data_IF_164802150998
#
_entry.id   IF_164802150998
#
_cell.length_a   1.000
_cell.length_b   1.000
_cell.length_c   1.000
_cell.angle_alpha   90.00
_cell.angle_beta   90.00
_cell.angle_gamma   90.00
#
_symmetry.space_group_name_H-M   'P 1'
#
loop_
_entity.id
_entity.type
_entity.pdbx_description
1 polymer ?
#
# COMPACT_ATOMS: atom_id res chain seq x y z
N UNK A 1 -0.19 24.27 31.72
CA UNK A 1 0.20 23.09 31.99
C UNK A 1 2.12 22.89 31.52
N UNK A 2 2.70 22.64 32.55
CA UNK A 2 4.26 22.48 31.33
C UNK A 2 4.51 21.34 32.04
N UNK A 3 5.42 20.32 31.19
CA UNK A 3 5.68 19.20 30.60
C UNK A 3 7.07 19.36 31.21
N UNK A 4 7.69 18.31 32.30
CA UNK A 4 9.10 17.98 32.77
C UNK A 4 9.29 16.93 31.72
N UNK A 5 10.46 17.07 31.04
CA UNK A 5 11.03 15.88 30.41
C UNK A 5 11.33 14.60 31.25
N UNK A 6 11.02 13.74 30.54
CA UNK A 6 11.33 12.44 31.60
C UNK A 6 12.42 11.67 30.83
N UNK A 7 13.86 11.50 31.72
CA UNK A 7 14.99 10.86 30.96
C UNK A 7 14.70 9.49 31.19
N UNK A 8 14.30 8.80 29.75
CA UNK A 8 13.99 7.60 29.39
C UNK A 8 15.16 7.20 28.43
N UNK A 9 16.18 6.28 28.83
CA UNK A 9 16.90 5.99 28.22
C UNK A 9 16.30 5.72 26.47
N UNK A 10 16.51 5.94 25.59
CA UNK A 10 16.19 5.67 24.16
C UNK A 10 16.58 4.57 23.82
N UNK A 11 15.69 3.87 23.39
CA UNK A 11 15.32 2.80 22.93
C UNK A 11 16.44 2.95 21.28
N UNK A 12 17.84 2.49 21.21
CA UNK A 12 18.10 2.76 19.78
C UNK A 12 17.36 2.20 18.79
N UNK A 13 16.82 3.03 18.19
CA UNK A 13 16.17 2.52 16.90
C UNK A 13 16.91 2.08 16.50
N UNK A 14 16.64 1.01 15.80
CA UNK A 14 17.16 -0.42 15.03
C UNK A 14 16.89 -0.06 13.27
N UNK A 15 16.64 1.28 13.20
CA UNK A 15 16.53 2.07 12.13
C UNK A 15 16.10 1.57 10.87
N UNK A 16 15.16 0.19 10.98
CA UNK A 16 14.62 -0.35 9.89
C UNK A 16 13.76 -0.07 9.49
N UNK A 17 13.40 0.82 8.41
CA UNK A 17 11.95 1.27 7.70
C UNK A 17 11.40 -0.40 7.11
N UNK A 18 10.07 -0.40 7.15
CA UNK A 18 9.54 -1.69 6.90
C UNK A 18 9.47 -1.42 5.43
N UNK A 19 10.14 -0.15 4.64
CA UNK A 19 10.24 0.15 3.41
C UNK A 19 11.72 -0.07 3.05
N UNK A 20 12.22 -0.31 1.61
CA UNK A 20 13.29 -0.40 1.50
C UNK A 20 13.77 1.29 0.80
N UNK A 21 12.37 1.42 0.19
CA UNK A 21 12.48 2.81 -0.41
C UNK A 21 11.51 4.31 0.20
N UNK A 22 11.64 5.21 -0.15
CA UNK A 22 10.75 6.07 0.30
C UNK A 22 10.05 6.81 -0.67
N UNK A 23 9.03 7.38 -0.34
CA UNK A 23 8.35 8.05 -1.67
C UNK A 23 8.57 9.07 -1.96
N UNK A 24 8.50 9.91 -3.02
CA UNK A 24 8.54 11.26 -2.90
C UNK A 24 7.56 12.11 -1.80
N UNK A 25 8.46 13.38 -2.46
CA UNK A 25 7.83 13.97 -1.28
C UNK A 25 6.66 14.66 -0.93
N UNK A 26 5.70 15.15 -1.89
CA UNK A 26 4.52 15.18 -2.18
C UNK A 26 3.41 13.82 -1.90
N UNK A 27 4.14 12.86 -1.79
CA UNK A 27 2.98 11.48 -1.91
C UNK A 27 2.90 10.77 -0.67
N UNK A 28 2.40 10.04 -0.07
CA UNK A 28 1.73 9.02 0.69
C UNK A 28 2.91 8.43 1.33
N UNK A 29 2.99 8.07 2.24
CA UNK A 29 3.90 7.58 3.00
C UNK A 29 3.67 5.67 2.26
N UNK A 30 4.69 4.86 2.28
CA UNK A 30 4.30 3.50 2.31
C UNK A 30 3.83 2.18 3.53
N UNK A 31 2.96 1.66 3.07
CA UNK A 31 1.97 0.95 4.09
C UNK A 31 0.82 1.57 4.01
N UNK A 32 0.81 2.49 3.74
CA UNK A 32 -0.85 3.18 3.27
C UNK A 32 -2.17 1.91 3.81
N UNK A 33 -3.02 2.03 4.28
CA UNK A 33 -4.14 1.88 4.10
C UNK A 33 -4.60 2.81 3.64
N UNK A 34 -5.63 2.92 2.36
CA UNK A 34 -5.74 4.41 2.15
C UNK A 34 -7.39 3.96 1.62
N UNK A 35 -8.59 4.70 2.06
CA UNK A 35 -9.60 4.58 2.10
C UNK A 35 -10.36 5.57 1.17
N UNK A 36 -11.03 5.16 0.07
CA UNK A 36 -11.33 6.23 -0.73
C UNK A 36 -13.28 5.90 -0.81
N UNK A 37 -13.45 6.92 -0.34
CA UNK A 37 -15.09 6.90 -0.24
C UNK A 37 -16.39 7.77 -1.26
N UNK A 38 -16.84 6.93 -1.96
CA UNK A 38 -17.95 7.75 -2.89
C UNK A 38 -18.80 6.93 -3.62
N UNK A 39 -19.56 7.51 -4.23
CA UNK A 39 -20.32 7.46 -4.91
C UNK A 39 -20.24 5.99 -6.17
N UNK A 40 -20.76 5.73 -6.96
CA UNK A 40 -20.72 5.44 -8.16
C UNK A 40 -19.95 6.34 -9.49
N UNK A 41 -19.43 6.37 -10.38
CA UNK A 41 -18.78 7.22 -11.31
C UNK A 41 -18.31 8.74 -10.59
N UNK A 42 -17.74 8.38 -9.24
CA UNK A 42 -17.16 9.97 -8.79
C UNK A 42 -15.82 10.10 -8.89
N UNK A 43 -14.70 8.95 -9.92
CA UNK A 43 -13.69 9.00 -10.19
C UNK A 43 -12.79 8.41 -9.34
N UNK A 44 -13.61 7.75 -8.13
CA UNK A 44 -12.34 6.82 -7.05
C UNK A 44 -11.61 5.79 -7.81
N UNK A 45 -11.77 5.09 -8.69
CA UNK A 45 -11.00 3.98 -9.65
C UNK A 45 -9.89 4.84 -10.12
N UNK A 46 -9.96 6.28 -10.81
CA UNK A 46 -9.52 6.71 -11.21
C UNK A 46 -8.16 7.47 -10.48
N UNK A 47 -8.70 8.39 -9.19
CA UNK A 47 -7.63 8.65 -8.57
C UNK A 47 -6.67 7.14 -8.09
N UNK A 48 -7.54 6.64 -7.55
CA UNK A 48 -6.37 5.28 -7.13
C UNK A 48 -5.33 4.80 -7.98
N UNK A 49 -5.74 5.05 -9.74
CA UNK A 49 -5.12 4.42 -10.42
C UNK A 49 -3.75 4.96 -10.81
N UNK A 50 -4.00 6.55 -10.80
CA UNK A 50 -3.42 7.78 -11.11
C UNK A 50 -2.24 7.65 -9.79
N UNK A 51 -2.58 7.60 -9.24
CA UNK A 51 -1.95 7.26 -7.77
C UNK A 51 -0.86 6.58 -7.25
N UNK A 52 -1.44 5.06 -7.74
CA UNK A 52 -0.79 4.06 -8.34
C UNK A 52 0.81 4.09 -9.34
N UNK A 53 -0.07 4.81 -10.39
CA UNK A 53 0.86 4.75 -11.83
C UNK A 53 2.15 5.65 -11.35
N UNK A 54 2.01 7.06 -10.75
CA UNK A 54 2.87 7.85 -10.08
C UNK A 54 4.03 7.37 -9.21
N UNK A 55 3.45 6.04 -7.98
CA UNK A 55 4.30 5.54 -7.19
C UNK A 55 4.64 4.81 -7.99
N UNK A 56 4.53 3.82 -9.33
CA UNK A 56 5.37 2.52 -10.09
C UNK A 56 6.42 3.65 -10.50
N UNK A 57 5.69 5.21 -11.59
CA UNK A 57 6.73 6.04 -12.01
C UNK A 57 8.31 6.20 -11.11
N UNK A 58 7.57 6.51 -10.08
CA UNK A 58 8.83 6.64 -8.52
C UNK A 58 10.06 5.44 -8.62
N UNK A 59 9.38 4.66 -8.67
CA UNK A 59 10.20 3.36 -8.04
C UNK A 59 9.88 2.88 -6.56
N UNK A 60 8.32 3.36 -6.37
CA UNK A 60 8.02 3.22 -5.20
C UNK A 60 6.82 2.48 -5.26
N UNK A 61 6.63 1.35 -6.11
CA UNK A 61 5.32 0.84 -6.11
C UNK A 61 5.99 -0.44 -7.42
N UNK A 62 6.23 -2.06 -7.17
CA UNK A 62 7.16 -2.64 -8.03
C UNK A 62 5.79 -3.70 -8.20
N UNK A 63 4.91 -4.45 -7.62
CA UNK A 63 4.28 -5.32 -7.60
C UNK A 63 2.92 -4.88 -7.35
N UNK A 64 1.79 -4.83 -8.01
CA UNK A 64 0.06 -4.59 -7.69
C UNK A 64 -0.68 -5.76 -8.02
N UNK A 65 -1.01 -6.19 -6.50
CA UNK A 65 -2.65 -6.89 -6.72
C UNK A 65 -3.98 -6.39 -7.00
N UNK A 66 -4.71 -6.64 -7.86
CA UNK A 66 -6.31 -5.69 -8.08
C UNK A 66 -7.20 -7.18 -7.56
N UNK A 67 -7.72 -6.69 -6.62
CA UNK A 67 -9.46 -7.18 -6.22
C UNK A 67 -9.93 -6.72 -6.35
N UNK A 68 -10.78 -7.58 -7.73
CA UNK A 68 -12.25 -6.69 -8.54
C UNK A 68 -12.74 -7.36 -9.39
N UNK A 69 -14.32 -7.62 -9.33
CA UNK A 69 -14.93 -8.30 -10.16
C UNK A 69 -15.39 -7.16 -11.72
N UNK A 70 -14.81 -6.33 -11.29
CA UNK A 70 -14.68 -5.09 -12.71
C UNK A 70 -13.49 -5.70 -13.57
N UNK A 71 -12.73 -6.24 -13.76
CA UNK A 71 -11.88 -6.57 -14.50
C UNK A 71 -11.91 -6.34 -16.19
N UNK A 72 -13.10 -6.77 -16.85
CA UNK A 72 -12.80 -6.74 -18.06
C UNK A 72 -13.27 -5.38 -18.76
N UNK A 73 -13.93 -4.08 -18.15
CA UNK A 73 -14.28 -2.88 -18.12
C UNK A 73 -12.85 -2.10 -17.75
N UNK A 74 -12.14 -2.79 -17.03
CA UNK A 74 -10.72 -1.73 -16.52
C UNK A 74 -10.00 -2.79 -17.35
N UNK A 75 -9.13 -3.33 -18.25
CA UNK A 75 -8.71 -4.03 -19.14
C UNK A 75 -7.42 -2.78 -19.35
N UNK A 76 -7.58 -1.60 -20.18
CA UNK A 76 -6.77 -0.73 -20.31
C UNK A 76 -6.10 -0.16 -18.90
N UNK A 77 -6.49 0.05 -17.25
CA UNK A 77 -6.51 0.65 -16.75
C UNK A 77 -5.16 -0.69 -16.24
N UNK A 78 -5.58 -1.96 -15.91
CA UNK A 78 -5.05 -2.87 -15.62
C UNK A 78 -3.40 -2.90 -16.59
N UNK A 79 -3.36 -2.76 -17.67
CA UNK A 79 -2.24 -2.66 -18.48
C UNK A 79 -1.02 -1.91 -18.36
N UNK A 80 -1.88 -0.29 -18.45
CA UNK A 80 -1.21 0.48 -17.81
C UNK A 80 -0.53 0.89 -16.80
N UNK A 81 -0.91 0.15 -14.98
CA UNK A 81 -0.12 -0.23 -14.03
C UNK A 81 0.25 -1.88 -14.59
N UNK A 82 0.83 -2.22 -15.52
CA UNK A 82 1.25 -3.22 -15.89
C UNK A 82 1.10 -4.36 -14.77
N UNK A 83 -0.11 -4.61 -14.18
CA UNK A 83 -0.95 -5.80 -13.85
C UNK A 83 -1.10 -7.05 -14.09
N UNK A 84 -0.18 -7.78 -13.82
CA UNK A 84 -0.71 -9.40 -14.36
C UNK A 84 -1.34 -9.96 -14.85
N UNK A 85 -1.77 -10.58 -15.08
CA UNK A 85 -3.21 -11.26 -15.04
C UNK A 85 -3.71 -12.47 -13.70
N UNK A 86 -2.54 -13.34 -13.28
CA UNK A 86 -2.38 -13.55 -12.46
C UNK A 86 -2.45 -12.70 -10.99
N UNK A 87 -2.46 -11.70 -10.97
CA UNK A 87 -2.64 -10.65 -9.99
C UNK A 87 -3.58 -9.94 -9.69
N UNK A 88 -4.74 -10.10 -10.99
CA UNK A 88 -6.10 -9.87 -10.59
C UNK A 88 -6.86 -11.10 -9.97
N UNK A 89 -7.45 -11.00 -8.74
CA UNK A 89 -8.21 -11.73 -8.08
C UNK A 89 -9.59 -11.11 -7.90
N UNK A 90 -10.46 -12.29 -8.11
CA UNK A 90 -12.17 -11.96 -7.68
C UNK A 90 -12.22 -11.99 -6.00
N UNK A 91 -13.02 -10.47 -5.92
CA UNK A 91 -13.18 -10.29 -4.29
C UNK A 91 -14.38 -11.39 -3.51
N UNK A 92 -15.00 -12.22 -4.33
CA UNK A 92 -15.89 -13.11 -4.57
C UNK A 92 -14.89 -14.91 -3.87
N UNK A 93 -13.66 -14.66 -4.36
CA UNK A 93 -12.99 -15.93 -4.00
C UNK A 93 -12.28 -15.88 -2.63
N UNK A 94 -12.94 -16.90 -1.69
CA UNK A 94 -12.47 -17.19 -0.45
C UNK A 94 -11.31 -17.15 0.04
N UNK A 95 -10.32 -17.45 -0.58
CA UNK A 95 -9.00 -17.57 -0.88
C UNK A 95 -8.42 -16.46 -1.51
N UNK A 96 -8.85 -15.41 -1.87
CA UNK A 96 -8.53 -14.23 -2.16
C UNK A 96 -6.57 -13.56 -1.67
N UNK A 97 -7.42 -13.37 -0.31
CA UNK A 97 -6.31 -12.72 0.90
C UNK A 97 -4.99 -13.85 1.10
N UNK A 98 -5.15 -15.23 1.42
CA UNK A 98 -4.16 -16.13 1.09
C UNK A 98 -3.16 -16.30 -0.02
N UNK A 99 -4.27 -16.27 -0.92
CA UNK A 99 -3.08 -16.25 -2.30
C UNK A 99 -2.71 -14.81 -2.68
N UNK A 100 -2.97 -13.96 -2.00
CA UNK A 100 -2.07 -12.53 -2.17
C UNK A 100 -0.57 -12.79 -1.15
N UNK A 101 -0.91 -13.54 0.41
CA UNK A 101 -0.22 -13.12 1.18
C UNK A 101 0.40 -14.07 0.71
N UNK A 102 0.62 -15.73 -0.10
CA UNK A 102 1.08 -16.77 -0.42
C UNK A 102 2.45 -16.24 -1.52
N UNK A 103 2.06 -15.43 -2.51
CA UNK A 103 2.80 -14.79 -3.23
C UNK A 103 3.17 -13.62 -2.78
N UNK A 104 3.60 -13.21 -1.47
CA UNK A 104 4.39 -11.67 -1.11
C UNK A 104 5.42 -12.72 -0.34
N UNK A 105 4.55 -13.79 0.00
CA UNK A 105 5.76 -14.77 0.86
C UNK A 105 6.64 -15.66 -0.34
N UNK A 106 6.41 -15.61 -1.35
CA UNK A 106 7.08 -16.83 -2.30
C UNK A 106 7.85 -15.30 -2.85
N UNK A 107 8.06 -13.93 -2.63
CA UNK A 107 8.21 -12.59 -2.92
C UNK A 107 10.16 -12.67 -2.06
N UNK A 108 9.25 -12.80 -1.03
CA UNK A 108 10.50 -12.73 0.22
C UNK A 108 11.19 -13.93 -0.14
N UNK A 109 10.97 -15.75 -0.40
CA UNK A 109 11.59 -16.70 -0.19
C UNK A 109 12.78 -16.49 -1.50
N UNK A 110 12.48 -15.87 -2.67
CA UNK A 110 12.70 -15.61 -3.85
C UNK A 110 14.13 -14.64 -3.38
N UNK A 111 13.87 -14.17 -2.62
CA UNK A 111 15.03 -12.85 -2.07
C UNK A 111 16.56 -13.13 -1.01
N UNK A 112 15.31 -14.11 -0.63
CA UNK A 112 16.18 -14.63 0.37
C UNK A 112 17.57 -15.60 -0.25
N UNK A 113 17.10 -16.81 -1.31
CA UNK A 113 17.49 -17.63 -1.83
C UNK A 113 18.65 -16.96 -3.00
N UNK A 114 18.09 -15.72 -3.74
CA UNK A 114 19.09 -14.78 -4.42
C UNK A 114 20.28 -14.24 -3.55
N UNK A 115 20.30 -13.27 -1.97
CA UNK A 115 21.05 -13.52 -1.54
C UNK A 115 22.61 -14.45 -0.99
N UNK A 116 21.45 -15.57 -0.61
CA UNK A 116 22.05 -16.53 -0.14
C UNK A 116 23.36 -17.14 -1.60
N UNK A 117 22.52 -17.33 -2.79
CA UNK A 117 23.58 -17.39 -3.87
C UNK A 117 24.40 -16.68 -4.06
N UNK A 118 23.79 -15.26 -3.97
CA UNK A 118 24.79 -13.95 -4.25
C UNK A 118 25.75 -14.08 -3.14
N UNK A 119 25.70 -14.53 -1.98
CA UNK A 119 26.74 -14.73 -1.29
C UNK A 119 27.93 -15.42 -1.28
N UNK A 120 26.84 -16.74 -2.04
CA UNK A 120 28.36 -18.10 -2.50
C UNK A 120 29.18 -17.57 -3.67
N UNK A 121 28.25 -16.68 -4.76
CA UNK A 121 28.99 -16.11 -5.49
C UNK A 121 30.00 -15.39 -5.38
N UNK A 122 29.85 -14.21 -4.60
CA UNK A 122 31.03 -13.18 -3.60
C UNK A 122 32.48 -14.10 -3.33
N UNK A 123 32.00 -15.27 -2.87
CA UNK A 123 33.15 -15.97 -2.44
C UNK A 123 33.94 -16.67 -3.68
N UNK A 124 33.12 -17.65 -4.13
CA UNK A 124 33.76 -17.79 -5.03
C UNK A 124 34.90 -17.17 -6.14
N UNK A 125 34.36 -15.73 -6.66
CA UNK A 125 34.82 -15.13 -7.49
C UNK A 125 36.02 -14.48 -7.29
N UNK A 126 36.48 -14.62 -5.11
CA UNK A 126 37.33 -14.09 -4.75
C UNK A 126 38.47 -15.58 -4.50
N UNK A 127 38.07 -16.66 -4.91
CA UNK A 127 38.83 -17.93 -4.40
C UNK A 127 39.11 -18.73 -6.05
N UNK A 128 38.87 -18.21 -6.65
CA UNK A 128 38.98 -18.41 -8.18
C UNK A 128 40.61 -19.53 -8.62
N UNK A 129 41.03 -18.96 -7.63
CA UNK A 129 42.49 -20.26 -7.73
C UNK A 129 42.76 -21.13 -6.54
N UNK A 130 41.39 -21.42 -6.29
CA UNK A 130 41.36 -22.96 -5.30
C UNK A 130 40.62 -23.92 -5.93
N UNK A 131 41.02 -25.54 -5.80
CA UNK A 131 40.22 -26.62 -6.32
C UNK A 131 38.76 -26.79 -5.66
N UNK A 132 37.79 -26.09 -5.79
CA UNK A 132 36.73 -26.24 -5.12
C UNK A 132 35.50 -26.51 -6.25
N UNK A 133 35.65 -27.40 -7.45
CA UNK A 133 35.44 -28.01 -8.26
C UNK A 133 33.63 -28.23 -8.65
N UNK A 134 32.87 -28.61 -6.97
CA UNK A 134 31.63 -28.85 -7.12
C UNK A 134 31.13 -27.41 -7.11
N UNK A 135 31.55 -26.10 -6.44
CA UNK A 135 31.03 -25.07 -6.28
C UNK A 135 30.82 -24.06 -7.36
N UNK A 136 32.07 -24.55 -8.57
CA UNK A 136 32.22 -24.00 -9.97
C UNK A 136 30.58 -24.28 -10.78
N UNK A 137 30.24 -25.64 -10.38
CA UNK A 137 29.35 -26.52 -11.05
C UNK A 137 27.87 -25.60 -10.79
N UNK A 138 27.86 -25.35 -10.08
CA UNK A 138 26.18 -24.63 -9.49
C UNK A 138 25.99 -22.82 -10.33
N UNK A 139 27.25 -22.51 -10.92
CA UNK A 139 27.16 -21.10 -11.47
C UNK A 139 27.61 -21.46 -12.96
N UNK A 140 28.52 -22.38 -13.28
CA UNK A 140 28.42 -22.61 -14.76
C UNK A 140 27.11 -22.70 -15.81
N UNK A 141 27.25 -22.84 -16.42
CA UNK A 141 26.01 -22.19 -17.65
C UNK A 141 26.93 -23.26 -19.17
N UNK A 142 25.94 -24.29 -19.00
CA UNK A 142 27.12 -25.04 -20.40
C UNK A 142 26.62 -24.82 -21.84
N UNK A 143 25.43 -24.11 -21.80
CA UNK A 143 25.21 -23.42 -23.12
C UNK A 143 25.80 -21.70 -23.18
N UNK A 144 26.25 -21.10 -22.31
CA UNK A 144 27.10 -19.97 -22.52
C UNK A 144 28.96 -20.63 -22.48
N UNK A 145 29.25 -21.76 -22.00
CA UNK A 145 30.13 -21.49 -21.54
C UNK A 145 30.76 -20.85 -20.43
N UNK A 146 30.15 -20.03 -19.56
CA UNK A 146 30.37 -19.14 -18.85
C UNK A 146 30.37 -19.09 -17.14
N UNK A 147 30.28 -18.61 -16.53
CA UNK A 147 29.71 -19.01 -15.12
C UNK A 147 28.69 -17.57 -14.84
N UNK A 148 27.20 -17.71 -14.65
CA UNK A 148 26.22 -16.84 -14.60
C UNK A 148 26.05 -16.18 -13.04
N UNK A 149 26.23 -14.76 -13.42
CA UNK A 149 26.02 -14.34 -11.72
C UNK A 149 24.36 -14.50 -11.58
N UNK A 150 24.44 -14.84 -9.99
CA UNK A 150 22.80 -14.80 -9.85
C UNK A 150 22.25 -13.33 -9.89
N UNK A 151 20.62 -13.85 -10.86
CA UNK A 151 19.59 -12.86 -10.82
C UNK A 151 18.50 -12.60 -10.27
N UNK A 152 18.21 -11.01 -9.84
CA UNK A 152 16.74 -11.07 -9.18
C UNK A 152 16.25 -9.69 -9.69
N UNK A 153 14.91 -9.79 -10.09
CA UNK A 153 14.07 -9.16 -10.69
C UNK A 153 14.36 -7.64 -10.24
N UNK A 154 15.02 -7.01 -8.63
CA UNK A 154 14.96 -6.25 -8.07
C UNK A 154 16.37 -6.03 -7.62
N UNK A 155 17.05 -6.66 -8.28
CA UNK A 155 19.09 -6.69 -7.90
C UNK A 155 19.34 -7.23 -6.07
N UNK A 156 18.38 -7.50 -5.96
CA UNK A 156 18.30 -8.11 -4.54
C UNK A 156 17.85 -6.98 -3.33
N UNK A 157 17.05 -5.98 -4.05
CA UNK A 157 15.94 -5.13 -2.80
C UNK A 157 14.67 -5.70 -2.85
N UNK A 158 14.32 -5.34 -1.36
CA UNK A 158 12.64 -5.72 -1.03
C UNK A 158 11.70 -5.48 -2.24
N UNK A 159 10.86 -6.10 -2.49
CA UNK A 159 9.62 -5.53 -3.30
C UNK A 159 8.65 -4.02 -2.22
N UNK A 160 8.14 -3.28 -2.87
CA UNK A 160 7.03 -2.41 -2.70
C UNK A 160 5.47 -3.22 -3.17
N UNK A 161 4.98 -3.45 -2.63
CA UNK A 161 3.52 -4.13 -2.97
C UNK A 161 2.51 -3.24 -2.95
N UNK A 162 1.35 -3.32 -3.71
CA UNK A 162 0.13 -2.61 -3.56
C UNK A 162 -0.60 -3.49 -3.69
N UNK A 163 -1.94 -3.25 -3.52
CA UNK A 163 -3.17 -4.08 -3.14
C UNK A 163 -4.30 -3.14 -3.50
N UNK A 164 -5.09 -2.92 -4.71
CA UNK A 164 -5.98 -2.18 -5.41
C UNK A 164 -7.37 -3.01 -5.36
N UNK A 165 -8.01 -2.13 -4.30
CA UNK A 165 -9.45 -3.30 -3.92
C UNK A 165 -10.66 -2.45 -4.60
N UNK A 166 -11.02 -2.43 -5.64
CA UNK A 166 -12.34 -1.87 -6.36
C UNK A 166 -13.32 -2.24 -6.57
N UNK A 167 -14.38 -1.54 -5.59
CA UNK A 167 -16.04 -2.40 -5.53
C UNK A 167 -16.32 -3.26 -5.19
N UNK A 168 -15.05 -3.65 -3.90
CA UNK A 168 -14.98 -4.64 -2.79
C UNK A 168 -16.35 -4.83 -2.04
N UNK A 169 -16.99 -3.85 -1.99
CA UNK A 169 -18.03 -3.47 -0.60
C UNK A 169 -19.39 -4.35 -0.30
N UNK A 170 -19.88 -4.76 -1.81
CA UNK A 170 -20.26 -5.63 -1.34
C UNK A 170 -20.14 -7.19 -1.86
N UNK A 171 -18.93 -7.64 -1.80
CA UNK A 171 -18.15 -9.04 -1.76
C UNK A 171 -18.10 -9.79 -0.59
N UNK A 172 -18.34 -10.68 -0.21
CA UNK A 172 -17.72 -11.28 1.11
C UNK A 172 -16.45 -10.88 1.82
N UNK A 173 -15.75 -10.58 0.87
CA UNK A 173 -14.22 -10.46 1.35
C UNK A 173 -14.49 -8.57 2.11
N UNK A 174 -15.04 -7.97 2.07
CA UNK A 174 -15.15 -6.63 3.11
C UNK A 174 -14.84 -7.20 4.62
N UNK A 175 -16.02 -8.41 4.78
CA UNK A 175 -16.26 -8.89 6.84
C UNK A 175 -15.50 -9.99 6.30
N UNK A 176 -14.26 -10.60 5.87
CA UNK A 176 -13.86 -11.85 6.26
C UNK A 176 -12.52 -10.96 7.11
N UNK A 177 -12.42 -12.34 7.96
CA UNK A 177 -11.56 -12.36 9.26
C UNK A 177 -10.10 -11.89 8.66
N UNK A 178 -9.71 -12.53 7.46
CA UNK A 178 -8.42 -12.63 6.33
C UNK A 178 -8.17 -10.88 6.02
N UNK A 179 -9.36 -10.77 5.71
CA UNK A 179 -9.11 -9.27 5.14
C UNK A 179 -8.94 -8.12 6.15
N UNK A 180 -9.56 -7.95 7.28
CA UNK A 180 -9.37 -7.34 8.18
C UNK A 180 -7.87 -7.69 8.68
N UNK A 181 -7.62 -8.92 9.07
CA UNK A 181 -5.74 -9.17 9.79
C UNK A 181 -4.80 -8.65 8.39
N UNK A 182 -5.27 -8.47 7.29
CA UNK A 182 -4.58 -8.06 6.16
C UNK A 182 -4.41 -6.42 6.37
N UNK A 183 -5.38 -5.69 6.35
CA UNK A 183 -5.58 -4.23 6.56
C UNK A 183 -4.29 -4.21 8.00
N UNK A 184 -4.68 -4.94 9.33
CA UNK A 184 -4.15 -4.50 10.46
C UNK A 184 -2.80 -4.77 10.32
N UNK A 185 -2.61 -5.55 9.49
CA UNK A 185 -0.76 -5.95 9.67
C UNK A 185 -0.48 -5.99 8.36
N UNK A 186 -0.73 -4.79 8.08
CA UNK A 186 -0.56 -4.83 6.03
C UNK A 186 1.43 -4.37 6.07
N UNK A 187 2.05 -3.81 7.17
CA UNK A 187 3.38 -3.41 7.27
C UNK A 187 4.35 -4.97 7.63
N UNK A 188 3.67 -5.95 7.80
CA UNK A 188 4.29 -7.28 8.67
C UNK A 188 3.25 -8.69 7.89
N UNK A 189 3.30 -8.37 6.83
CA UNK A 189 2.81 -10.05 5.63
C UNK A 189 3.42 -10.75 5.27
N UNK A 190 5.24 -10.59 5.29
CA UNK A 190 5.94 -11.44 4.95
C UNK A 190 7.18 -11.44 5.81
N UNK A 191 7.56 -11.82 6.99
CA UNK A 191 8.36 -11.50 8.17
C UNK A 191 9.84 -12.49 7.97
N UNK A 192 11.02 -12.43 7.77
CA UNK A 192 12.35 -12.50 7.58
C UNK A 192 12.30 -13.16 8.98
N UNK A 193 13.42 -14.68 8.83
CA UNK A 193 13.66 -15.26 10.28
C UNK A 193 15.25 -14.42 11.05
N UNK A 194 15.83 -13.51 10.48
CA UNK A 194 16.56 -13.05 10.74
C UNK A 194 16.35 -12.07 11.64
N UNK A 195 15.08 -11.30 11.23
CA UNK A 195 15.02 -10.25 12.07
C UNK A 195 14.65 -8.88 11.42
N UNK A 196 15.29 -9.28 9.94
CA UNK A 196 15.13 -8.04 9.08
C UNK A 196 13.39 -7.33 8.45
N UNK A 197 13.21 -6.23 8.18
CA UNK A 197 12.04 -5.71 8.86
C UNK A 197 11.25 -6.40 7.62
N UNK A 198 10.19 -7.00 7.75
CA UNK A 198 9.09 -7.89 6.74
C UNK A 198 8.99 -7.02 5.30
N UNK A 199 8.58 -7.95 4.46
CA UNK A 199 7.79 -7.28 3.36
C UNK A 199 6.40 -7.12 3.40
N UNK A 200 5.79 -5.54 3.21
CA UNK A 200 4.65 -5.23 3.96
C UNK A 200 3.97 -4.93 2.50
N UNK A 201 3.04 -4.65 2.31
CA UNK A 201 2.03 -3.58 1.68
C UNK A 201 1.16 -2.65 1.51
N UNK A 202 0.63 -1.47 0.86
CA UNK A 202 -0.07 -0.94 0.88
C UNK A 202 -1.27 -0.69 0.51
N UNK A 203 -2.54 -0.22 1.06
CA UNK A 203 -3.95 -0.85 0.48
C UNK A 203 -4.24 0.28 0.24
N UNK A 204 -5.28 -0.12 -1.39
CA UNK A 204 -6.20 1.12 -1.98
C UNK A 204 -7.27 0.46 -2.12
N UNK A 205 -8.47 0.85 -1.24
CA UNK A 205 -9.78 0.36 -0.92
C UNK A 205 -10.80 1.27 -0.92
N UNK A 206 -11.54 1.25 -2.28
CA UNK A 206 -12.70 2.09 -2.90
C UNK A 206 -14.05 1.01 -2.31
N UNK A 207 -14.69 2.03 -1.89
CA UNK A 207 -16.55 1.23 -1.57
C UNK A 207 -17.43 2.86 -1.58
N UNK A 208 -18.12 2.61 -1.77
CA UNK A 208 -19.28 3.49 -2.31
C UNK A 208 -20.14 4.35 -0.44
N UNK A 209 -19.74 3.33 0.71
CA UNK A 209 -20.42 4.07 1.59
C UNK A 209 -19.37 3.73 3.08
N UNK A 210 -19.25 4.23 3.69
CA UNK A 210 -17.87 4.25 5.17
C UNK A 210 -19.00 3.75 5.98
N UNK A 211 -20.46 3.66 6.20
CA UNK A 211 -21.17 3.01 6.91
C UNK A 211 -22.10 2.05 6.32
N UNK A 212 -22.79 1.18 6.60
CA UNK A 212 -24.13 0.25 5.91
C UNK A 212 -24.36 0.07 7.57
N UNK A 213 -25.92 0.03 7.29
CA UNK A 213 -26.87 -0.61 8.17
C UNK A 213 -26.92 -2.14 7.59
N UNK A 214 -26.57 -2.71 6.64
CA UNK A 214 -26.57 -4.36 6.53
C UNK A 214 -25.34 -4.85 5.99
N UNK A 215 -24.44 -4.70 6.72
CA UNK A 215 -23.27 -5.45 6.57
C UNK A 215 -22.26 -4.81 5.53
N UNK A 216 -22.80 -3.70 4.91
CA UNK A 216 -22.01 -3.42 3.06
C UNK A 216 -21.00 -2.11 3.58
N UNK A 217 -21.22 -1.93 4.95
CA UNK A 217 -19.89 -1.03 5.48
C UNK A 217 -18.50 -1.08 5.82
N UNK A 218 -17.41 -0.46 5.98
CA UNK A 218 -16.49 -1.33 6.42
C UNK A 218 -16.20 -1.13 7.81
N UNK A 219 -15.71 -2.68 7.87
CA UNK A 219 -15.66 -2.96 9.21
C UNK A 219 -14.92 -1.70 10.33
N UNK A 220 -15.21 -1.58 11.69
CA UNK A 220 -14.54 -0.77 12.79
C UNK A 220 -13.21 -1.18 12.65
N UNK A 221 -12.62 -2.17 12.31
CA UNK A 221 -11.32 -2.63 12.53
C UNK A 221 -10.56 -2.19 11.27
N UNK A 222 -11.42 -1.80 10.26
CA UNK A 222 -10.39 -1.57 9.56
C UNK A 222 -10.10 -0.06 9.55
N UNK A 223 -11.40 0.77 9.66
CA UNK A 223 -11.51 1.87 9.91
C UNK A 223 -10.30 2.49 10.66
N UNK A 224 -10.40 1.79 11.96
CA UNK A 224 -9.53 2.17 13.42
C UNK A 224 -7.83 2.13 12.54
N UNK A 225 -7.71 1.46 11.30
CA UNK A 225 -6.17 1.34 11.03
C UNK A 225 -6.19 2.23 8.98
N UNK A 226 -6.80 2.76 9.17
CA UNK A 226 -6.33 4.04 8.11
C UNK A 226 -5.41 4.61 8.36
N UNK A 227 -4.79 4.80 7.78
CA UNK A 227 -3.74 5.81 7.47
C UNK A 227 -3.94 7.20 6.41
N UNK A 228 -4.34 6.73 5.87
CA UNK A 228 -5.09 8.65 4.39
C UNK A 228 -6.52 7.79 4.08
N UNK A 229 -7.09 8.89 3.79
CA UNK A 229 -8.73 8.40 2.96
C UNK A 229 -8.62 10.18 2.03
N UNK A 230 -9.77 9.78 1.29
CA UNK A 230 -10.65 10.51 0.09
C UNK A 230 -12.17 10.42 0.29
N UNK A 231 -12.57 11.51 0.68
CA UNK A 231 -14.18 11.46 0.59
C UNK A 231 -14.47 12.62 -0.40
N UNK A 232 -15.00 12.08 -1.37
CA UNK A 232 -16.17 12.65 -2.22
C UNK A 232 -17.49 13.42 -1.67
N UNK A 233 -18.31 14.57 -2.28
CA UNK A 233 -19.24 15.02 -1.78
C UNK A 233 -20.20 13.65 -1.57
N UNK A 234 -20.81 13.38 -0.14
CA UNK A 234 -21.52 12.90 0.54
C UNK A 234 -23.15 13.41 0.84
N UNK A 235 -23.82 12.95 0.05
CA UNK A 235 -25.60 13.27 0.38
C UNK A 235 -25.69 12.55 1.62
N UNK A 236 -25.25 12.28 2.45
CA UNK A 236 -25.40 11.22 3.98
C UNK A 236 -24.59 12.12 5.07
N UNK A 237 -25.30 13.30 5.48
CA UNK A 237 -24.62 14.50 6.59
C UNK A 237 -24.24 13.41 7.46
N UNK A 238 -25.51 12.26 8.64
CA UNK A 238 -24.96 11.43 9.52
C UNK A 238 -23.19 10.34 8.94
N UNK A 239 -23.55 9.92 8.10
CA UNK A 239 -22.32 9.78 7.76
C UNK A 239 -20.96 10.58 7.66
N UNK A 240 -20.70 11.58 7.21
CA UNK A 240 -20.06 12.73 6.92
C UNK A 240 -19.78 12.61 8.73
N UNK A 241 -20.34 13.11 8.99
CA UNK A 241 -20.53 13.60 10.29
C UNK A 241 -19.59 12.22 11.47
N UNK A 242 -19.73 11.11 10.97
CA UNK A 242 -19.22 9.89 11.92
C UNK A 242 -18.03 10.06 11.06
N UNK A 243 -17.40 10.11 9.98
CA UNK A 243 -16.12 9.79 9.82
C UNK A 243 -15.36 10.58 10.35
N UNK A 244 -15.84 12.85 10.19
CA UNK A 244 -15.29 13.53 10.89
C UNK A 244 -15.09 13.10 12.43
N UNK A 245 -15.64 12.26 13.39
CA UNK A 245 -15.94 12.18 14.47
C UNK A 245 -15.23 10.46 14.84
N UNK A 246 -14.38 9.70 13.59
CA UNK A 246 -13.70 8.67 13.80
C UNK A 246 -12.29 9.21 13.50
N UNK A 247 -12.03 10.06 12.67
CA UNK A 247 -10.70 10.77 12.54
C UNK A 247 -10.37 12.17 13.60
N UNK A 248 -10.75 12.29 14.59
CA UNK A 248 -11.10 13.62 15.49
C UNK A 248 -10.03 13.30 16.72
N UNK A 249 -9.74 11.85 16.75
CA UNK A 249 -8.22 11.26 17.93
C UNK A 249 -6.93 11.51 17.10
N UNK A 250 -6.98 12.06 16.06
CA UNK A 250 -5.40 12.36 15.02
C UNK A 250 -5.55 14.28 14.10
N UNK A 251 -6.55 14.31 13.99
CA UNK A 251 -7.06 16.09 13.74
C UNK A 251 -8.26 16.32 14.36
N UNK A 252 -8.49 17.67 14.51
CA UNK A 252 -9.55 18.07 15.37
C UNK A 252 -11.20 17.96 14.28
N UNK A 253 -12.03 17.47 14.72
CA UNK A 253 -13.42 17.30 13.77
C UNK A 253 -13.68 18.36 13.06
N UNK A 254 -13.94 19.67 13.97
CA UNK A 254 -13.99 21.09 12.80
C UNK A 254 -13.26 21.23 11.83
N UNK A 255 -11.87 21.62 12.28
CA UNK A 255 -10.75 21.12 10.51
C UNK A 255 -11.04 20.28 9.61
N UNK A 256 -11.59 19.13 10.21
CA UNK A 256 -11.73 18.25 8.62
C UNK A 256 -13.19 18.78 8.05
N UNK A 257 -13.74 18.96 9.05
CA UNK A 257 -15.25 19.46 8.06
C UNK A 257 -15.04 21.11 7.22
N UNK A 258 -14.71 21.85 8.15
CA UNK A 258 -14.09 23.54 7.61
C UNK A 258 -13.40 23.17 6.16
N UNK A 259 -12.40 22.01 6.05
CA UNK A 259 -11.63 21.10 4.94
C UNK A 259 -12.63 20.96 3.37
N UNK A 260 -13.09 20.16 4.40
CA UNK A 260 -14.22 19.27 3.28
C UNK A 260 -15.49 20.56 3.06
N UNK A 261 -15.85 21.17 3.61
CA UNK A 261 -16.69 22.46 2.64
C UNK A 261 -16.14 23.22 2.05
N UNK A 262 -15.17 23.47 2.18
CA UNK A 262 -14.39 24.31 1.41
C UNK A 262 -13.95 23.29 0.09
N UNK A 263 -13.93 22.70 0.04
CA UNK A 263 -13.20 21.92 -1.32
C UNK A 263 -14.66 21.37 -2.01
N UNK A 264 -15.91 20.80 -1.30
CA UNK A 264 -16.84 21.07 -2.02
C UNK A 264 -17.65 21.97 -2.15
N UNK A 265 -17.72 23.31 -1.75
CA UNK A 265 -18.30 24.51 -2.11
C UNK A 265 -17.56 25.35 -3.39
N UNK A 266 -15.80 24.76 -3.35
CA UNK A 266 -14.96 25.55 -4.37
C UNK A 266 -15.93 25.59 -6.13
N UNK A 267 -16.57 24.40 -6.53
CA UNK A 267 -16.75 23.95 -7.85
C UNK A 267 -17.80 23.20 -7.55
N UNK A 268 -18.81 23.76 -6.87
CA UNK A 268 -20.14 22.50 -6.62
C UNK A 268 -20.61 21.96 -7.38
N UNK A 269 -20.53 22.29 -8.62
CA UNK A 269 -21.05 21.29 -9.73
C UNK A 269 -20.17 20.31 -10.51
N UNK A 270 -18.74 20.14 -10.05
CA UNK A 270 -17.89 19.21 -10.11
C UNK A 270 -17.81 17.72 -9.11
N UNK A 271 -18.36 17.33 -9.51
CA UNK A 271 -18.76 15.97 -8.60
C UNK A 271 -17.41 14.90 -8.38
N UNK A 272 -16.45 15.56 -8.97
CA UNK A 272 -15.13 14.34 -9.32
C UNK A 272 -14.07 15.12 -7.78
N UNK A 273 -14.77 16.95 -7.29
CA UNK A 273 -13.68 16.98 -6.40
C UNK A 273 -13.81 16.15 -5.13
N UNK A 274 -12.81 15.47 -4.27
CA UNK A 274 -12.79 14.97 -3.14
C UNK A 274 -11.62 15.76 -1.86
N UNK A 275 -11.69 15.55 -0.59
CA UNK A 275 -10.72 16.08 0.50
C UNK A 275 -10.09 14.38 -0.14
N UNK A 276 -8.72 14.51 0.51
CA UNK A 276 -7.55 13.70 0.83
C UNK A 276 -7.37 14.46 1.99
N UNK A 277 -7.29 13.48 3.16
CA UNK A 277 -6.53 13.37 4.75
C UNK A 277 -5.67 12.54 4.72
N UNK A 278 -4.61 12.93 5.25
CA UNK A 278 -3.64 12.07 6.03
C UNK A 278 -3.30 12.21 6.25
N UNK A 279 -3.61 10.93 7.55
CA UNK A 279 -3.76 10.95 8.99
C UNK A 279 -2.21 10.62 9.42
N UNK A 280 -0.87 10.61 9.18
CA UNK A 280 0.25 10.42 9.43
C UNK A 280 0.90 10.74 7.99
N UNK A 281 1.23 12.75 8.11
CA UNK A 281 1.65 13.20 6.77
C UNK A 281 2.96 13.12 7.41
N UNK A 282 3.97 13.17 6.56
CA UNK A 282 5.68 13.27 6.37
C UNK A 282 5.64 14.54 7.16
N UNK A 283 6.88 14.70 7.68
CA UNK A 283 7.15 15.88 8.56
C UNK A 283 7.40 17.43 7.59
N UNK A 284 7.89 17.38 6.21
CA UNK A 284 7.61 17.75 5.64
C UNK A 284 6.38 18.91 4.49
N UNK A 285 5.62 17.91 5.39
CA UNK A 285 4.15 17.85 4.61
C UNK A 285 3.23 19.33 5.01
N UNK A 286 2.87 20.84 3.98
CA UNK A 286 2.40 21.42 4.84
C UNK A 286 1.22 21.42 5.31
N UNK A 287 0.23 20.80 4.85
CA UNK A 287 -0.83 20.47 6.07
C UNK A 287 -1.36 18.90 5.91
N UNK A 288 -2.45 18.26 6.38
CA UNK A 288 -2.81 16.59 6.06
C UNK A 288 -3.71 16.69 4.97
N UNK A 289 -4.27 18.15 4.82
CA UNK A 289 -5.17 18.38 3.94
C UNK A 289 -4.97 18.42 2.56
N UNK A 290 -6.15 17.62 1.47
CA UNK A 290 -5.61 18.20 -0.02
C UNK A 290 -6.46 18.02 -0.60
N UNK A 291 -6.70 18.96 -1.82
CA UNK A 291 -7.78 19.10 -2.49
C UNK A 291 -7.43 18.28 -3.90
N UNK A 292 -7.99 17.07 -3.95
CA UNK A 292 -8.18 16.08 -5.04
C UNK A 292 -6.42 15.45 -5.02
N UNK A 293 -5.35 15.52 -4.16
CA UNK A 293 -4.44 14.86 -3.96
C UNK A 293 -3.59 15.51 -4.79
N UNK A 294 -4.29 16.78 -5.38
CA UNK A 294 -2.87 17.78 -6.39
C UNK A 294 -1.96 19.30 -5.71
N UNK A 295 -3.39 19.21 -4.90
CA UNK A 295 -3.28 21.00 -4.12
C UNK A 295 -3.30 20.64 -2.84
N UNK A 296 -2.34 21.17 -1.80
CA UNK A 296 -2.44 21.35 -0.49
C UNK A 296 -3.34 22.43 0.11
N UNK A 297 -4.06 22.07 1.37
CA UNK A 297 -5.05 22.88 1.80
C UNK A 297 -3.90 23.99 2.99
N UNK A 298 -3.58 25.38 3.05
CA UNK A 298 -2.91 25.83 3.70
C UNK A 298 -3.73 26.75 4.51
N UNK A 299 -3.83 26.66 5.86
CA UNK A 299 -4.64 27.37 6.37
C UNK A 299 -3.96 29.19 6.35
#
# INVERSE_FOLDING_TARGET
>A
MKTKPVDVPAFKDLGNPAFAVHTPRDHIALGAVCLCIAKARSGKSRFVTNLLYQLKQAGCMHRIFCLSDTTKSNHKMLKNLDIRPEDVISPRDPDAVAKIVAEIEKERDLLVQYREKMKRWKTFYKNLDVDNTSELLEFYNPYSRQFDKPTHWLDGRKPVIGIFCDDIQSSPLIGSKAFRHLCIMSRHVAPFEDGEPPIGCSLFICVQNYTSQVNEGIPKSIRGNITCCAMWKSGNVKELDLWATELSGIIPKDDILEAYDFVMTRDPYNRHNFLFVDLNPKLDHPSPFRMNYDSWLIS
#
